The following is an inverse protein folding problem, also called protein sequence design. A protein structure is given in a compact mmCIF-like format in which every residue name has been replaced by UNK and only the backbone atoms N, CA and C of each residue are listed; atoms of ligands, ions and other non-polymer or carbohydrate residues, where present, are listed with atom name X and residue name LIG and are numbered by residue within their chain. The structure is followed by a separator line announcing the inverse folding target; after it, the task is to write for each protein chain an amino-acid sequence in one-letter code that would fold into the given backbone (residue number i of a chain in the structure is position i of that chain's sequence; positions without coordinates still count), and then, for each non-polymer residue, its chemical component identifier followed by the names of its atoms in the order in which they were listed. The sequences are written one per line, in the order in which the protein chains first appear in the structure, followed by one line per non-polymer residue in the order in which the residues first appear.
data_IF_784786416792
#
_entry.id   IF_784786416792
#
_cell.length_a   1.000
_cell.length_b   1.000
_cell.length_c   1.000
_cell.angle_alpha   90.00
_cell.angle_beta   90.00
_cell.angle_gamma   90.00
#
_symmetry.space_group_name_H-M   'P 1'
#
loop_
_entity.id
_entity.type
_entity.pdbx_description
1 polymer ?
#
# COMPACT_ATOMS: atom_id res chain seq x y z
N UNK A 1 -3.11 -12.95 6.47
CA UNK A 1 -2.34 -13.39 5.40
C UNK A 1 -0.69 -13.34 5.73
N UNK A 2 0.34 -14.28 5.52
CA UNK A 2 1.85 -14.40 5.50
C UNK A 2 2.00 -14.34 3.77
N UNK A 3 2.93 -13.55 3.39
CA UNK A 3 3.39 -14.16 1.80
C UNK A 3 4.55 -15.04 2.31
N UNK A 4 4.09 -16.23 0.84
CA UNK A 4 4.97 -17.23 1.00
C UNK A 4 6.16 -17.10 0.61
N UNK A 5 7.63 -18.11 1.02
CA UNK A 5 8.74 -18.22 0.58
C UNK A 5 8.72 -17.58 -1.11
N UNK A 6 7.91 -18.75 -1.67
CA UNK A 6 8.29 -18.04 -3.33
C UNK A 6 7.68 -16.95 -3.68
N UNK A 7 6.56 -16.45 -2.78
CA UNK A 7 6.41 -15.53 -3.33
C UNK A 7 7.13 -14.37 -2.85
N UNK A 8 8.02 -14.59 -1.90
CA UNK A 8 8.23 -13.29 -1.28
C UNK A 8 9.58 -13.45 -2.41
N UNK A 9 10.64 -14.19 -2.09
CA UNK A 9 11.22 -14.38 -3.69
C UNK A 9 11.09 -13.85 -4.65
N UNK A 10 9.78 -13.71 -5.16
CA UNK A 10 8.90 -13.62 -6.80
C UNK A 10 9.41 -11.99 -6.34
N UNK A 11 8.98 -11.45 -5.39
CA UNK A 11 8.56 -9.95 -5.08
C UNK A 11 9.69 -9.23 -4.99
N UNK A 12 10.53 -9.84 -4.04
CA UNK A 12 12.32 -9.63 -3.81
C UNK A 12 13.07 -9.23 -5.75
N UNK A 13 12.71 -9.92 -6.46
CA UNK A 13 13.11 -10.01 -7.47
C UNK A 13 12.56 -9.07 -8.77
N UNK A 14 11.56 -8.83 -8.08
CA UNK A 14 10.49 -7.44 -8.97
C UNK A 14 11.09 -6.11 -8.11
N UNK A 15 11.02 -6.33 -7.00
CA UNK A 15 12.04 -5.10 -6.37
C UNK A 15 13.15 -3.88 -7.06
N UNK A 16 14.29 -5.27 -7.11
CA UNK A 16 15.23 -5.20 -7.63
C UNK A 16 15.27 -4.84 -9.08
N UNK A 17 14.30 -5.32 -10.09
CA UNK A 17 14.25 -4.67 -11.38
C UNK A 17 13.57 -3.45 -11.35
N UNK A 18 12.93 -3.36 -10.00
CA UNK A 18 12.00 -1.89 -10.46
C UNK A 18 10.47 -2.18 -11.32
N UNK A 19 10.13 -3.51 -11.02
CA UNK A 19 8.81 -3.67 -11.27
C UNK A 19 7.49 -3.89 -10.36
N UNK A 20 7.59 -3.04 -9.20
CA UNK A 20 7.00 -3.76 -7.91
C UNK A 20 5.43 -3.68 -8.52
N UNK A 21 5.04 -2.45 -9.60
CA UNK A 21 3.68 -2.29 -10.07
C UNK A 21 3.21 -3.64 -10.94
N UNK A 22 3.64 -4.69 -10.37
CA UNK A 22 3.61 -6.13 -10.94
C UNK A 22 3.09 -7.15 -9.54
N UNK A 23 3.50 -6.46 -8.73
CA UNK A 23 3.04 -7.07 -7.27
C UNK A 23 1.56 -6.49 -7.21
N UNK A 24 1.19 -5.27 -7.71
CA UNK A 24 -0.55 -4.80 -7.78
C UNK A 24 -1.25 -5.51 -7.98
N UNK A 25 -0.65 -6.10 -9.60
CA UNK A 25 -1.77 -6.92 -10.56
C UNK A 25 -1.83 -8.70 -9.35
N UNK A 26 -1.51 -8.82 -8.68
CA UNK A 26 -1.45 -10.11 -7.74
C UNK A 26 -2.70 -10.43 -7.31
N UNK A 27 -3.53 -11.85 -7.89
CA UNK A 27 -4.67 -11.96 -6.96
C UNK A 27 -4.79 -11.82 -5.37
N UNK A 28 -3.70 -12.61 -5.21
CA UNK A 28 -3.93 -12.21 -3.13
C UNK A 28 -2.95 -10.95 -3.06
N UNK A 29 -3.00 -10.23 -3.77
CA UNK A 29 -2.84 -8.68 -3.36
C UNK A 29 -4.01 -8.03 -3.36
N UNK A 30 -4.62 -8.14 -4.88
CA UNK A 30 -6.35 -7.85 -4.74
C UNK A 30 -7.08 -8.35 -4.10
N UNK A 31 -7.22 -9.56 -3.33
CA UNK A 31 -8.44 -9.74 -2.43
C UNK A 31 -8.10 -9.33 -1.33
N UNK A 32 -7.02 -9.53 -1.02
CA UNK A 32 -6.21 -9.17 0.35
C UNK A 32 -6.86 -7.70 0.67
N UNK A 33 -6.64 -6.55 -0.46
CA UNK A 33 -7.11 -4.90 -0.41
C UNK A 33 -8.19 -4.80 -0.62
N UNK A 34 -9.39 -5.73 -1.11
CA UNK A 34 -10.66 -5.98 -0.91
C UNK A 34 -10.99 -6.06 0.42
N UNK A 35 -10.33 -6.97 1.12
CA UNK A 35 -10.52 -7.29 2.37
C UNK A 35 -10.36 -5.84 3.80
N UNK A 36 -9.23 -5.93 3.16
CA UNK A 36 -8.98 -4.40 4.24
C UNK A 36 -10.07 -3.38 3.70
N UNK A 37 -10.66 -3.14 3.08
CA UNK A 37 -11.34 -1.82 2.45
C UNK A 37 -12.69 -2.29 3.36
N UNK A 38 -13.14 -3.32 3.28
CA UNK A 38 -14.31 -3.94 4.05
C UNK A 38 -14.52 -3.69 5.51
N UNK A 39 -12.79 -3.99 6.00
CA UNK A 39 -12.56 -4.38 7.76
C UNK A 39 -12.59 -2.65 7.62
N UNK A 40 -12.32 -1.84 7.23
CA UNK A 40 -12.24 -0.40 7.37
C UNK A 40 -13.09 0.26 7.33
N UNK A 41 -14.05 -0.15 6.33
CA UNK A 41 -15.83 0.58 5.96
C UNK A 41 -14.96 1.74 4.96
N UNK A 42 -14.52 1.65 4.18
CA UNK A 42 -13.79 2.21 3.41
C UNK A 42 -13.58 4.22 3.30
N UNK A 43 -13.48 3.61 5.11
CA UNK A 43 -12.87 5.07 5.61
C UNK A 43 -11.42 5.07 6.01
N UNK A 44 -10.96 6.52 5.76
CA UNK A 44 -9.64 6.81 5.65
C UNK A 44 -9.12 6.42 7.04
N UNK A 45 -8.22 5.79 7.51
CA UNK A 45 -8.06 5.55 8.73
C UNK A 45 -7.27 6.92 9.42
N UNK A 46 -6.18 7.31 8.97
CA UNK A 46 -5.26 8.35 9.20
C UNK A 46 -6.13 9.59 9.36
N UNK A 47 -7.26 10.06 8.58
CA UNK A 47 -8.36 11.25 8.60
C UNK A 47 -9.00 10.56 10.22
N UNK A 48 -9.60 9.82 10.28
CA UNK A 48 -10.81 9.05 11.30
C UNK A 48 -9.48 9.57 13.01
N UNK A 49 -7.95 8.89 12.43
CA UNK A 49 -7.49 9.72 13.97
C UNK A 49 -7.26 10.96 14.14
N UNK A 50 -7.10 11.64 13.34
CA UNK A 50 -7.62 13.19 13.49
C UNK A 50 -9.32 13.71 13.73
N UNK A 51 -10.28 12.68 13.65
CA UNK A 51 -11.36 12.94 13.74
C UNK A 51 -12.66 13.51 12.51
N UNK A 52 -11.56 13.05 11.21
CA UNK A 52 -12.27 13.81 9.96
C UNK A 52 -12.92 12.58 9.68
N UNK A 53 -13.86 12.71 8.96
CA UNK A 53 -14.58 11.26 8.37
C UNK A 53 -13.90 11.81 6.59
N UNK A 54 -13.57 10.84 6.13
CA UNK A 54 -13.04 10.84 4.34
C UNK A 54 -12.61 9.32 3.74
N UNK A 55 -13.64 8.97 2.67
CA UNK A 55 -13.65 7.45 1.67
C UNK A 55 -12.22 7.60 1.47
N UNK A 56 -12.12 6.42 1.93
CA UNK A 56 -10.42 5.79 1.30
C UNK A 56 -10.71 4.99 -0.64
N UNK A 57 -9.91 4.85 -0.74
CA UNK A 57 -9.68 3.93 -2.08
C UNK A 57 -8.51 3.20 -2.14
N UNK A 58 -7.20 3.78 -1.23
CA UNK A 58 -5.84 3.12 -0.97
C UNK A 58 -5.70 2.32 0.09
N UNK A 59 -5.13 1.09 -0.22
CA UNK A 59 -4.90 0.44 0.94
C UNK A 59 -2.74 0.86 0.86
N UNK A 60 -2.60 1.02 2.10
CA UNK A 60 -1.53 1.87 2.39
C UNK A 60 -0.53 0.76 3.32
N UNK A 61 1.19 0.79 2.97
CA UNK A 61 2.06 -0.10 3.42
C UNK A 61 2.43 0.20 4.10
N UNK A 62 1.99 0.33 5.71
CA UNK A 62 2.72 1.45 6.90
C UNK A 62 4.23 1.83 6.76
N UNK A 63 4.70 -0.22 6.85
CA UNK A 63 6.50 -0.16 6.33
C UNK A 63 6.30 -0.01 4.32
N UNK A 64 7.02 0.70 4.14
CA UNK A 64 7.39 0.28 2.63
C UNK A 64 6.96 -0.62 1.80
N UNK A 65 6.87 -1.00 0.70
CA UNK A 65 6.91 -2.38 0.04
C UNK A 65 8.82 -2.93 0.41
N UNK A 66 9.48 -1.68 -0.24
CA UNK A 66 10.68 -2.10 -0.30
C UNK A 66 11.69 -2.66 0.54
N UNK A 67 10.59 -1.44 1.88
CA UNK A 67 11.56 -1.85 3.47
C UNK A 67 11.42 -3.19 3.32
N UNK A 68 10.06 -3.98 3.78
CA UNK A 68 9.67 -4.91 4.32
C UNK A 68 8.69 -5.64 3.62
N UNK A 69 9.39 -6.28 2.19
CA UNK A 69 8.54 -7.27 1.70
C UNK A 69 8.52 -7.92 2.04
N UNK A 70 8.29 -8.42 3.01
CA UNK A 70 8.39 -10.00 3.95
C UNK A 70 6.71 -9.16 4.43
N UNK A 71 6.48 -8.24 4.66
CA UNK A 71 5.10 -8.27 5.45
C UNK A 71 3.81 -7.24 4.42
N UNK A 72 4.32 -7.49 2.73
CA UNK A 72 3.39 -7.29 1.74
C UNK A 72 2.07 -7.57 1.79
N UNK A 73 2.06 -8.79 2.17
CA UNK A 73 0.53 -9.34 2.62
C UNK A 73 0.37 -9.73 3.81
N UNK A 74 0.69 -9.14 4.79
CA UNK A 74 0.35 -8.80 6.04
C UNK A 74 -0.21 -7.01 6.85
N UNK A 75 -1.82 -8.08 7.38
CA UNK A 75 -2.32 -7.02 7.61
C UNK A 75 -2.12 -5.87 8.63
N UNK A 76 -0.83 -7.09 9.65
CA UNK A 76 -0.45 -6.28 10.96
C UNK A 76 0.83 -6.68 11.24
N UNK A 77 1.63 -5.71 11.79
CA UNK A 77 3.05 -6.04 12.18
C UNK A 77 3.38 -5.96 13.48
N UNK A 78 3.30 -7.28 14.08
CA UNK A 78 3.04 -7.68 15.92
C UNK A 78 2.08 -6.99 16.25
N UNK A 79 1.77 -6.29 16.63
CA UNK A 79 0.18 -5.08 17.18
C UNK A 79 0.01 -4.05 16.72
N UNK A 80 0.95 -3.67 15.52
CA UNK A 80 0.42 -2.82 14.65
C UNK A 80 -0.28 -2.91 13.55
N UNK A 81 -1.13 -2.24 12.76
CA UNK A 81 -1.48 -2.52 11.40
C UNK A 81 -0.31 -1.84 10.70
N UNK A 82 0.08 -2.77 9.65
CA UNK A 82 0.46 -2.87 8.38
C UNK A 82 -0.51 -2.27 6.91
N UNK A 83 -1.47 -2.40 6.94
CA UNK A 83 -1.97 -2.45 5.49
C UNK A 83 -3.56 -1.08 6.17
N UNK A 84 -3.65 -0.28 5.69
CA UNK A 84 -4.74 0.46 6.67
C UNK A 84 -5.03 1.09 5.07
N UNK A 85 -6.66 0.98 5.25
CA UNK A 85 -7.42 2.30 4.12
C UNK A 85 -7.07 3.10 4.36
N UNK A 86 -6.32 3.72 3.48
CA UNK A 86 -6.23 5.38 2.80
C UNK A 86 -6.64 6.78 2.52
N UNK A 87 -7.26 7.67 2.30
CA UNK A 87 -7.58 8.47 1.21
C UNK A 87 -6.38 9.15 0.06
N UNK A 88 -6.49 9.33 -0.92
CA UNK A 88 -5.55 9.79 -1.40
C UNK A 88 -4.77 10.90 -1.29
N UNK A 89 -4.90 12.36 -0.29
CA UNK A 89 -4.60 13.16 0.44
C UNK A 89 -3.27 12.78 0.95
N UNK A 90 -3.93 11.28 2.29
CA UNK A 90 -3.24 10.91 3.34
C UNK A 90 -2.10 9.86 2.53
N UNK A 91 -2.23 9.18 1.90
CA UNK A 91 -1.65 8.44 1.10
C UNK A 91 -0.20 9.51 0.37
N UNK A 92 -0.50 10.29 -0.49
CA UNK A 92 0.68 11.58 -0.62
C UNK A 92 1.35 12.03 0.35
N UNK A 93 0.74 12.66 1.86
CA UNK A 93 1.58 12.85 2.70
C UNK A 93 2.18 12.29 3.21
N UNK A 94 1.82 10.64 3.40
CA UNK A 94 2.71 9.78 3.81
C UNK A 94 4.08 9.08 3.48
N UNK A 95 3.72 9.42 2.04
CA UNK A 95 4.91 8.80 1.10
C UNK A 95 5.34 10.19 0.21
N UNK A 96 5.85 11.35 0.83
CA UNK A 96 6.45 12.51 0.09
C UNK A 96 7.64 12.15 -1.17
N UNK A 97 8.19 10.98 -0.63
CA UNK A 97 9.56 10.69 -1.35
C UNK A 97 8.92 10.41 -2.80
N UNK A 98 8.03 9.45 -2.95
CA UNK A 98 7.39 8.36 -3.72
C UNK A 98 6.81 10.09 -4.65
N UNK A 99 6.14 10.87 -3.94
CA UNK A 99 5.60 12.16 -4.53
C UNK A 99 6.79 12.72 -5.19
N UNK A 100 7.77 12.63 -4.94
CA UNK A 100 8.70 13.70 -5.77
C UNK A 100 9.35 13.02 -6.74
N UNK A 101 9.25 11.55 -6.65
CA UNK A 101 9.82 10.95 -7.97
C UNK A 101 9.36 10.97 -9.11
N UNK A 102 7.77 11.49 -8.61
CA UNK A 102 6.91 11.60 -9.98
C UNK A 102 6.36 12.81 -10.88
N UNK A 103 7.07 14.23 -9.57
CA UNK A 103 6.29 15.65 -9.80
C UNK A 103 7.18 16.19 -10.84
N UNK A 104 8.35 15.81 -11.03
CA UNK A 104 8.80 17.01 -12.50
C UNK A 104 8.41 16.30 -13.31
N UNK A 105 8.49 15.05 -14.13
CA UNK A 105 8.26 14.67 -15.18
C UNK A 105 7.25 14.15 -15.88
N UNK A 106 7.02 13.37 -15.16
CA UNK A 106 5.36 12.77 -15.29
C UNK A 106 4.59 12.83 -15.26
N UNK A 107 3.42 13.03 -15.84
CA UNK A 107 2.16 13.84 -15.64
C UNK A 107 1.48 12.53 -14.74
N UNK A 108 1.02 12.65 -13.68
CA UNK A 108 0.00 11.92 -12.82
C UNK A 108 -0.50 10.42 -13.51
N UNK A 109 -0.27 9.05 -13.53
CA UNK A 109 -0.36 8.47 -14.15
C UNK A 109 -2.05 8.02 -13.50
N UNK A 110 -1.36 6.91 -13.03
CA UNK A 110 -2.85 6.90 -12.15
C UNK A 110 -2.00 6.41 -10.41
N UNK A 111 -2.27 7.50 -9.92
CA UNK A 111 -1.21 6.96 -8.29
C UNK A 111 -2.24 6.50 -7.30
N UNK A 112 -3.14 5.88 -7.17
CA UNK A 112 -3.79 4.99 -6.94
C UNK A 112 -3.07 3.51 -6.40
N UNK A 113 -2.03 3.24 -7.16
CA UNK A 113 -1.76 1.98 -6.85
C UNK A 113 -0.15 1.97 -6.36
N UNK A 114 -0.11 3.23 -5.69
CA UNK A 114 1.29 3.56 -5.09
C UNK A 114 1.14 3.48 -3.79
N UNK A 115 2.05 2.44 -3.19
CA UNK A 115 2.14 3.07 -1.86
C UNK A 115 3.84 2.09 -1.27
#
# INVERSE_FOLDING_TARGET
MEISAGRLAELRGLLEAGLEHEFYSWPEWRRLRREVLAVDNCECQECKRRGVYSKASIVHHVRHLRDRPDLALSVYDGDSRQLEAVCKRCHEALHPDSQRQYAPSAPPLTPERWD
#
